data_IF_012477702697
#
_entry.id   IF_012477702697
#
_cell.length_a   1.000
_cell.length_b   1.000
_cell.length_c   1.000
_cell.angle_alpha   90.00
_cell.angle_beta   90.00
_cell.angle_gamma   90.00
#
_symmetry.space_group_name_H-M   'P 1'
#
loop_
_entity.id
_entity.type
_entity.pdbx_description
1 polymer ?
#
# COMPACT_ATOMS: atom_id res chain seq x y z
N UNK A 1 -1.76 -3.95 20.39
CA UNK A 1 -2.58 -4.92 20.67
C UNK A 1 -3.54 -5.02 19.44
N UNK A 2 -3.86 -5.87 18.49
CA UNK A 2 -4.66 -5.95 17.57
C UNK A 2 -6.10 -5.86 17.82
N UNK A 3 -6.76 -6.69 18.28
CA UNK A 3 -8.52 -6.61 18.09
C UNK A 3 -8.73 -7.44 19.37
N UNK A 4 -10.05 -7.31 20.30
CA UNK A 4 -10.34 -8.08 20.93
C UNK A 4 -11.63 -8.98 20.22
N UNK A 5 -11.17 -10.32 20.41
CA UNK A 5 -11.79 -11.14 19.55
C UNK A 5 -13.18 -12.05 20.07
N UNK A 6 -14.42 -11.74 20.43
CA UNK A 6 -15.22 -12.12 20.58
C UNK A 6 -15.47 -13.96 20.52
N UNK A 7 -15.04 -13.87 19.43
CA UNK A 7 -15.22 -15.25 18.82
C UNK A 7 -14.24 -16.52 19.61
N UNK A 8 -12.81 -15.83 20.17
CA UNK A 8 -12.02 -16.49 20.84
C UNK A 8 -12.27 -16.24 22.61
N UNK A 9 -12.66 -15.43 23.09
CA UNK A 9 -12.92 -14.57 24.04
C UNK A 9 -11.25 -14.09 24.75
N UNK A 10 -10.99 -13.34 23.36
CA UNK A 10 -9.55 -13.30 24.38
C UNK A 10 -9.10 -12.04 22.68
N UNK A 11 -7.65 -11.25 23.47
CA UNK A 11 -7.31 -10.33 22.93
C UNK A 11 -6.49 -11.06 21.85
N UNK A 12 -6.58 -10.46 20.66
CA UNK A 12 -5.22 -11.06 19.51
C UNK A 12 -4.36 -9.71 19.52
N UNK A 13 -2.71 -10.45 20.53
CA UNK A 13 -2.28 -9.36 20.52
C UNK A 13 -0.13 -10.14 20.10
N UNK A 14 0.51 -9.41 20.05
CA UNK A 14 1.95 -10.39 19.81
C UNK A 14 1.90 -11.53 19.98
N UNK A 15 1.53 -11.82 21.21
CA UNK A 15 1.64 -13.54 21.29
C UNK A 15 1.20 -14.22 21.35
N UNK A 16 -0.69 -13.97 21.17
CA UNK A 16 -1.69 -14.72 20.75
C UNK A 16 -1.60 -14.38 19.42
N UNK A 17 -1.07 -13.66 18.30
CA UNK A 17 -1.67 -13.65 16.76
C UNK A 17 -1.08 -15.01 16.28
N UNK A 18 -0.09 -15.78 16.52
CA UNK A 18 0.45 -16.65 15.71
C UNK A 18 -0.93 -18.07 15.96
N UNK A 19 -1.02 -18.31 17.19
CA UNK A 19 -2.26 -19.00 17.12
C UNK A 19 -3.85 -19.01 16.22
N UNK A 20 -4.05 -17.10 16.45
CA UNK A 20 -5.10 -16.56 15.80
C UNK A 20 -5.08 -17.06 14.26
N UNK A 21 -3.76 -17.00 13.64
CA UNK A 21 -3.42 -16.67 12.26
C UNK A 21 -3.72 -18.41 12.11
N UNK A 22 -3.02 -19.41 12.86
CA UNK A 22 -3.33 -20.86 12.54
C UNK A 22 -4.75 -21.30 13.02
N UNK A 23 -5.45 -20.69 13.99
CA UNK A 23 -6.73 -21.24 13.77
C UNK A 23 -7.35 -20.45 12.34
N UNK A 24 -7.36 -19.50 11.60
CA UNK A 24 -8.36 -19.14 10.67
C UNK A 24 -7.67 -20.26 9.59
N UNK A 25 -6.26 -19.90 9.18
CA UNK A 25 -6.05 -21.27 8.25
C UNK A 25 -6.78 -22.26 8.18
N UNK A 26 -6.43 -23.36 9.72
CA UNK A 26 -7.18 -24.44 9.53
C UNK A 26 -8.63 -24.70 9.27
N UNK A 27 -9.15 -23.03 9.99
CA UNK A 27 -10.56 -23.21 10.03
C UNK A 27 -11.10 -23.27 8.44
N UNK A 28 -10.69 -22.58 7.38
CA UNK A 28 -10.79 -21.96 6.54
C UNK A 28 -10.22 -23.40 5.83
N UNK A 29 -9.22 -23.53 5.91
CA UNK A 29 -8.75 -25.74 5.09
C UNK A 29 -10.19 -26.64 5.67
N UNK A 30 -10.70 -26.64 6.82
CA UNK A 30 -12.08 -26.99 6.90
C UNK A 30 -13.16 -26.93 5.90
N UNK A 31 -13.22 -25.58 6.02
CA UNK A 31 -14.76 -24.82 5.28
C UNK A 31 -14.37 -25.10 4.24
N UNK A 32 -13.47 -24.89 3.28
CA UNK A 32 -13.06 -25.67 1.55
C UNK A 32 -13.21 -27.23 1.39
N UNK A 33 -12.60 -28.09 2.51
CA UNK A 33 -13.11 -29.29 2.38
C UNK A 33 -14.20 -29.78 2.64
N UNK A 34 -15.21 -28.95 3.08
CA UNK A 34 -16.52 -29.19 3.34
C UNK A 34 -17.49 -28.67 2.05
N UNK A 35 -16.78 -27.32 1.46
CA UNK A 35 -17.45 -27.18 0.16
C UNK A 35 -17.39 -27.68 -0.48
N UNK A 36 -15.76 -28.70 -1.11
CA UNK A 36 -15.84 -29.35 -1.83
C UNK A 36 -16.71 -30.74 -1.69
N UNK A 37 -17.00 -31.51 -0.54
CA UNK A 37 -17.52 -32.66 -0.55
C UNK A 37 -19.16 -32.07 -0.44
N UNK A 38 -19.70 -30.89 -0.61
CA UNK A 38 -20.81 -30.79 -0.76
C UNK A 38 -21.31 -30.26 -2.22
N UNK A 39 -19.79 -29.54 -2.90
CA UNK A 39 -19.65 -29.37 -4.56
C UNK A 39 -20.03 -31.16 -5.24
N UNK A 40 -19.33 -31.74 -4.69
CA UNK A 40 -19.60 -33.28 -4.99
C UNK A 40 -20.96 -34.09 -5.06
N UNK A 41 -21.69 -33.66 -3.89
CA UNK A 41 -22.86 -33.98 -3.87
C UNK A 41 -23.85 -33.19 -4.88
N UNK A 42 -23.99 -32.05 -4.85
CA UNK A 42 -24.40 -31.18 -6.38
C UNK A 42 -24.14 -31.88 -7.42
N UNK A 43 -23.03 -32.06 -7.43
CA UNK A 43 -23.04 -32.15 -9.26
C UNK A 43 -23.23 -34.13 -9.31
N UNK A 44 -23.34 -35.02 -8.14
CA UNK A 44 -24.03 -35.86 -8.23
C UNK A 44 -26.17 -35.86 -8.93
N UNK A 45 -26.12 -35.14 -8.14
CA UNK A 45 -27.57 -34.73 -8.23
C UNK A 45 -28.12 -33.98 -9.54
N UNK A 46 -27.24 -33.50 -9.86
CA UNK A 46 -27.36 -32.80 -11.09
C UNK A 46 -27.22 -33.71 -12.10
N UNK A 47 -26.10 -34.66 -12.25
CA UNK A 47 -25.85 -35.66 -13.47
C UNK A 47 -27.09 -36.66 -13.62
N UNK A 48 -27.86 -36.77 -12.17
CA UNK A 48 -29.47 -37.45 -12.37
C UNK A 48 -30.36 -36.52 -12.08
N UNK A 49 -30.59 -35.72 -12.27
CA UNK A 49 -31.81 -34.82 -12.30
C UNK A 49 -32.70 -34.92 -12.79
N UNK A 50 -32.64 -36.18 -14.09
CA UNK A 50 -33.64 -36.88 -15.08
C UNK A 50 -34.28 -37.28 -14.73
N UNK A 51 -33.55 -38.23 -13.19
CA UNK A 51 -34.33 -39.66 -12.83
C UNK A 51 -36.09 -38.83 -12.17
N UNK A 52 -36.67 -40.35 -12.06
CA UNK A 52 -37.72 -39.99 -11.55
C UNK A 52 -37.40 -39.04 -9.80
N UNK A 53 -38.47 -38.59 -9.18
CA UNK A 53 -37.98 -38.07 -7.73
C UNK A 53 -38.14 -39.37 -6.77
N UNK A 54 -38.85 -40.37 -6.95
CA UNK A 54 -38.51 -42.05 -5.74
C UNK A 54 -37.16 -42.26 -6.15
N UNK A 55 -35.96 -42.29 -7.10
CA UNK A 55 -34.83 -42.96 -6.87
C UNK A 55 -34.02 -41.81 -6.12
N UNK A 56 -34.49 -40.08 -5.94
CA UNK A 56 -33.98 -39.25 -5.51
C UNK A 56 -33.97 -39.08 -4.11
N UNK A 57 -32.77 -38.07 -3.31
CA UNK A 57 -33.10 -38.19 -1.76
C UNK A 57 -33.88 -37.47 -1.40
N UNK A 58 -34.61 -37.49 -0.21
CA UNK A 58 -35.69 -36.90 0.61
C UNK A 58 -35.90 -35.59 0.57
N UNK A 59 -37.27 -34.35 0.79
CA UNK A 59 -37.19 -33.42 0.30
C UNK A 59 -36.63 -33.05 1.77
N UNK A 60 -36.52 -33.92 2.78
CA UNK A 60 -35.51 -33.17 4.24
C UNK A 60 -34.18 -32.98 3.84
N UNK A 61 -33.49 -34.22 3.28
CA UNK A 61 -31.74 -34.34 2.85
C UNK A 61 -31.47 -32.64 2.11
N UNK A 62 -32.32 -32.97 0.49
CA UNK A 62 -32.28 -31.62 0.06
C UNK A 62 -32.51 -30.01 0.43
N UNK A 63 -33.52 -30.23 1.65
CA UNK A 63 -33.36 -28.63 2.50
C UNK A 63 -32.54 -28.54 3.03
N UNK A 64 -32.14 -29.53 4.05
CA UNK A 64 -30.64 -29.39 4.71
C UNK A 64 -29.85 -29.30 4.01
N UNK A 65 -29.10 -30.27 2.84
CA UNK A 65 -27.98 -30.01 1.84
C UNK A 65 -28.10 -28.42 1.34
N UNK A 66 -29.09 -27.73 0.74
CA UNK A 66 -29.15 -26.49 0.65
C UNK A 66 -28.84 -25.00 1.45
N UNK A 67 -29.56 -25.56 3.01
CA UNK A 67 -29.03 -24.87 3.91
C UNK A 67 -27.81 -25.16 4.54
N UNK A 68 -27.38 -26.11 4.34
CA UNK A 68 -25.82 -26.30 5.38
C UNK A 68 -24.64 -25.94 3.98
N UNK A 69 -25.23 -25.59 2.60
CA UNK A 69 -24.58 -25.35 1.68
C UNK A 69 -24.60 -23.67 1.78
N UNK A 70 -25.95 -22.75 2.01
CA UNK A 70 -25.76 -21.41 2.15
C UNK A 70 -25.09 -21.07 3.39
N UNK A 71 -25.25 -21.57 4.19
CA UNK A 71 -24.44 -21.80 5.88
C UNK A 71 -22.68 -21.68 5.35
N UNK A 72 -22.09 -22.73 4.90
CA UNK A 72 -20.95 -22.84 4.75
C UNK A 72 -20.47 -21.76 3.28
N UNK A 73 -21.07 -21.82 2.43
CA UNK A 73 -20.75 -20.47 1.69
C UNK A 73 -20.36 -19.02 2.39
N UNK A 74 -21.65 -18.34 3.07
CA UNK A 74 -21.26 -16.93 3.72
C UNK A 74 -20.38 -17.19 5.17
N UNK A 75 -20.16 -18.42 5.83
CA UNK A 75 -18.89 -18.59 6.61
C UNK A 75 -17.63 -18.85 6.13
N UNK A 76 -17.36 -19.48 5.09
CA UNK A 76 -16.08 -19.69 4.60
C UNK A 76 -15.98 -18.20 4.00
N UNK A 77 -16.85 -17.42 3.05
CA UNK A 77 -16.69 -15.74 2.24
C UNK A 77 -16.34 -15.23 3.29
N UNK A 78 -16.74 -15.05 4.57
CA UNK A 78 -16.58 -14.14 5.87
C UNK A 78 -15.22 -14.26 5.97
N UNK A 79 -14.83 -15.88 6.83
CA UNK A 79 -13.50 -16.04 7.28
C UNK A 79 -12.63 -16.23 6.25
N UNK A 80 -12.98 -16.41 5.26
CA UNK A 80 -11.70 -15.73 3.44
C UNK A 80 -11.38 -14.94 3.97
N UNK A 81 -12.65 -13.63 3.83
CA UNK A 81 -12.19 -12.08 3.91
C UNK A 81 -11.05 -11.61 5.08
N UNK A 82 -11.51 -12.21 6.51
CA UNK A 82 -10.64 -12.18 7.48
C UNK A 82 -9.50 -13.16 7.45
N UNK A 83 -8.86 -13.93 6.89
CA UNK A 83 -8.09 -14.57 6.88
C UNK A 83 -6.96 -13.18 5.54
N UNK A 84 -7.79 -13.41 5.25
CA UNK A 84 -6.74 -12.33 3.85
C UNK A 84 -6.88 -11.01 4.81
N UNK A 85 -7.26 -10.26 5.00
CA UNK A 85 -7.18 -9.21 5.79
C UNK A 85 -5.96 -9.27 6.85
N UNK A 86 -6.31 -10.15 7.64
CA UNK A 86 -5.26 -10.96 9.00
C UNK A 86 -3.37 -10.95 7.92
N UNK A 87 -4.18 -11.59 6.98
CA UNK A 87 -2.54 -12.12 5.91
C UNK A 87 -1.94 -10.71 5.81
N UNK A 88 -2.63 -9.62 5.16
CA UNK A 88 -1.94 -8.59 4.41
C UNK A 88 -1.50 -7.88 6.06
N UNK A 89 -2.26 -7.89 7.09
CA UNK A 89 -1.48 -6.93 8.31
C UNK A 89 -0.18 -7.89 8.75
N UNK A 90 -0.08 -9.38 8.69
CA UNK A 90 1.00 -9.78 9.09
C UNK A 90 2.08 -9.77 8.11
N UNK A 91 1.82 -9.31 6.97
CA UNK A 91 2.98 -9.21 5.37
C UNK A 91 3.39 -7.62 5.93
N UNK A 92 2.60 -6.30 6.07
CA UNK A 92 3.01 -5.68 6.38
C UNK A 92 3.46 -4.77 7.79
N UNK A 93 3.46 -6.05 8.50
CA UNK A 93 3.52 -5.87 10.21
C UNK A 93 2.58 -4.53 10.59
N UNK A 94 1.11 -4.30 9.86
CA UNK A 94 0.45 -3.47 10.58
C UNK A 94 -0.81 -4.64 11.58
N UNK A 95 -0.96 -3.47 12.25
CA UNK A 95 -1.78 -4.30 13.44
C UNK A 95 -3.69 -3.63 12.34
N UNK A 96 -4.71 -4.47 12.98
CA UNK A 96 -5.83 -3.49 12.70
C UNK A 96 -6.22 -2.26 12.88
N UNK A 97 -6.04 -1.85 14.17
CA UNK A 97 -5.75 -0.74 14.89
C UNK A 97 -4.84 0.30 14.35
N UNK A 98 -3.49 0.10 13.47
CA UNK A 98 -2.62 0.83 13.07
C UNK A 98 -3.34 1.16 11.18
N UNK A 99 -3.65 -0.14 10.76
CA UNK A 99 -4.50 0.63 9.53
C UNK A 99 -5.80 1.52 9.72
N UNK A 100 -6.28 1.25 10.43
CA UNK A 100 -7.89 2.62 10.88
C UNK A 100 -6.94 3.84 11.37
N UNK A 101 -5.84 3.19 11.96
CA UNK A 101 -5.38 4.60 12.10
C UNK A 101 -5.06 5.37 10.99
N UNK A 102 -4.10 4.69 10.07
CA UNK A 102 -3.62 5.62 9.06
C UNK A 102 -4.48 5.71 7.28
N UNK A 103 -5.17 4.95 7.39
CA UNK A 103 -6.43 5.12 6.53
C UNK A 103 -7.24 6.55 7.50
N UNK A 104 -7.59 6.56 8.72
CA UNK A 104 -7.99 7.54 8.90
C UNK A 104 -7.40 9.01 8.65
N UNK A 105 -5.87 8.64 8.79
CA UNK A 105 -5.00 9.93 8.24
C UNK A 105 -5.18 10.69 6.91
N UNK A 106 -5.15 9.65 6.39
CA UNK A 106 -5.32 9.76 4.93
C UNK A 106 -6.12 10.33 4.34
N UNK A 107 -7.49 9.83 5.08
CA UNK A 107 -8.71 10.91 4.55
C UNK A 107 -8.64 12.21 5.46
N UNK A 108 -8.23 12.41 6.47
CA UNK A 108 -7.81 13.69 6.81
C UNK A 108 -6.94 14.12 6.15
N UNK A 109 -5.64 13.90 5.31
CA UNK A 109 -5.04 15.08 4.67
C UNK A 109 -5.52 15.35 3.28
N UNK A 110 -6.35 14.35 2.28
CA UNK A 110 -6.80 14.84 1.51
C UNK A 110 -7.68 15.43 1.22
N UNK A 111 -9.23 15.09 2.44
CA UNK A 111 -9.31 16.32 2.51
C UNK A 111 -9.53 17.93 3.08
N UNK A 112 -8.58 17.92 3.65
CA UNK A 112 -7.17 19.07 3.84
C UNK A 112 -6.88 19.60 2.90
N UNK A 113 -6.25 18.85 1.54
CA UNK A 113 -5.91 19.02 0.14
C UNK A 113 -7.14 19.37 -0.48
N UNK A 114 -7.66 18.67 -0.82
CA UNK A 114 -9.29 19.12 -2.01
C UNK A 114 -10.27 20.78 -1.11
N UNK A 115 -9.74 20.87 -0.25
CA UNK A 115 -10.91 22.20 0.32
C UNK A 115 -10.26 23.30 -0.01
N UNK A 116 -8.45 23.19 -0.67
CA UNK A 116 -8.20 25.31 -1.07
C UNK A 116 -7.90 26.19 0.52
N UNK A 117 -8.79 25.65 1.04
CA UNK A 117 -8.75 26.69 2.26
C UNK A 117 -8.07 26.04 3.75
N UNK A 118 -7.00 26.33 3.86
CA UNK A 118 -6.39 26.00 5.11
C UNK A 118 -6.97 26.45 6.37
N UNK A 119 -8.10 26.91 6.33
CA UNK A 119 -8.97 27.57 7.33
C UNK A 119 -9.99 26.51 7.94
N UNK A 120 -10.59 25.70 7.35
CA UNK A 120 -11.57 24.85 8.55
C UNK A 120 -10.97 23.74 9.24
N UNK A 121 -9.61 23.60 8.65
CA UNK A 121 -9.12 22.39 9.58
C UNK A 121 -8.10 22.46 10.32
N UNK A 122 -7.08 24.24 9.95
CA UNK A 122 -6.08 24.73 11.04
C UNK A 122 -6.50 23.98 11.99
N UNK A 123 -5.82 23.00 13.04
CA UNK A 123 -6.25 23.31 14.50
C UNK A 123 -4.77 24.30 15.12
N UNK A 124 -6.00 25.16 15.82
CA UNK A 124 -5.00 25.84 16.44
C UNK A 124 -4.48 25.07 17.43
N UNK A 125 -2.89 25.02 17.80
CA UNK A 125 -2.16 24.66 18.15
C UNK A 125 -2.08 25.50 20.04
N UNK A 126 -2.06 24.57 21.48
CA UNK A 126 -1.97 25.51 22.18
C UNK A 126 -1.61 27.01 21.83
N UNK A 127 -0.26 27.47 21.12
CA UNK A 127 0.30 28.96 20.87
C UNK A 127 -0.62 29.40 19.82
N UNK A 128 -1.98 28.86 19.10
CA UNK A 128 -2.74 29.67 18.06
C UNK A 128 -1.73 29.23 16.49
N UNK A 129 -1.10 28.85 16.65
CA UNK A 129 -0.10 28.52 15.63
C UNK A 129 -1.29 27.16 14.19
N UNK A 130 -1.72 27.99 13.42
CA UNK A 130 -2.32 26.46 12.80
C UNK A 130 -1.23 25.54 12.00
N UNK A 131 -1.86 24.24 12.39
CA UNK A 131 -1.34 23.09 12.12
C UNK A 131 -1.52 22.35 11.31
N UNK A 132 -0.81 22.01 10.21
CA UNK A 132 -0.91 21.57 9.06
C UNK A 132 -0.72 20.22 8.75
N UNK A 133 -1.26 19.14 8.78
CA UNK A 133 -1.22 17.97 8.96
C UNK A 133 -0.46 17.52 7.45
N UNK A 134 1.10 16.69 7.80
CA UNK A 134 1.53 16.18 6.48
C UNK A 134 1.01 14.65 6.47
N UNK A 135 1.35 13.95 5.25
CA UNK A 135 0.78 12.22 5.54
C UNK A 135 2.37 11.82 5.58
N UNK A 136 1.72 11.04 6.70
CA UNK A 136 2.77 10.18 7.06
C UNK A 136 2.41 8.90 6.85
N UNK A 137 3.66 8.10 6.50
CA UNK A 137 3.54 6.93 6.36
C UNK A 137 4.01 5.62 7.45
N UNK A 138 3.29 4.62 7.39
CA UNK A 138 3.14 3.41 7.92
C UNK A 138 5.13 3.16 8.61
N UNK A 139 5.61 3.11 9.68
CA UNK A 139 7.31 3.21 9.82
C UNK A 139 7.09 1.52 10.32
N UNK A 140 6.36 1.00 10.48
CA UNK A 140 7.19 -0.68 10.92
C UNK A 140 7.17 -1.69 9.98
N UNK A 141 7.01 -1.18 8.40
CA UNK A 141 7.21 -2.25 7.72
C UNK A 141 8.36 -1.85 7.32
N UNK A 142 9.16 -3.07 7.60
CA UNK A 142 10.67 -2.67 7.49
C UNK A 142 11.49 -4.53 6.80
N UNK A 143 10.28 -4.83 5.37
CA UNK A 143 10.36 -5.52 4.70
C UNK A 143 9.35 -7.00 4.95
N UNK A 144 9.03 -7.40 3.76
CA UNK A 144 8.13 -8.72 4.24
C UNK A 144 9.19 -10.08 5.27
N UNK A 145 10.06 -10.35 5.00
CA UNK A 145 11.13 -11.40 5.71
C UNK A 145 11.29 -10.68 7.44
N UNK A 146 11.44 -9.85 7.90
CA UNK A 146 11.51 -9.31 9.24
C UNK A 146 10.05 -9.13 9.60
N UNK A 147 9.13 -8.36 8.75
CA UNK A 147 7.80 -8.37 9.43
C UNK A 147 7.15 -9.61 9.46
N UNK A 148 7.74 -10.95 9.09
CA UNK A 148 7.03 -12.05 8.77
C UNK A 148 7.25 -12.48 10.44
N UNK A 149 9.13 -12.87 10.31
CA UNK A 149 9.39 -13.16 11.66
C UNK A 149 9.35 -12.34 13.47
N UNK A 150 8.93 -11.50 13.06
CA UNK A 150 8.65 -10.18 14.36
C UNK A 150 7.43 -10.82 14.86
N UNK A 151 6.28 -11.11 13.85
CA UNK A 151 4.58 -11.33 14.62
C UNK A 151 4.95 -12.87 14.62
N UNK A 152 5.62 -13.72 14.00
CA UNK A 152 5.80 -15.48 14.88
C UNK A 152 5.82 -15.32 15.57
N UNK A 153 6.84 -14.57 16.81
CA UNK A 153 7.66 -14.75 18.07
C UNK A 153 9.00 -15.59 17.63
N UNK A 154 9.31 -15.49 16.28
CA UNK A 154 11.03 -16.08 16.29
C UNK A 154 12.16 -15.17 16.99
N UNK A 155 13.13 -16.15 18.18
CA UNK A 155 13.80 -15.55 18.64
C UNK A 155 15.04 -14.69 18.11
N UNK A 156 15.00 -13.94 16.71
CA UNK A 156 16.13 -13.80 16.14
C UNK A 156 16.00 -11.96 15.72
N UNK A 157 14.35 -11.28 15.83
CA UNK A 157 14.56 -10.15 14.77
C UNK A 157 14.08 -8.92 15.81
N UNK A 158 13.81 -9.06 17.56
CA UNK A 158 13.98 -8.36 18.12
C UNK A 158 15.22 -7.99 19.05
N UNK A 159 15.92 -7.19 18.63
CA UNK A 159 16.83 -6.95 19.76
C UNK A 159 16.37 -5.53 20.44
N UNK A 160 16.26 -5.69 21.15
CA UNK A 160 15.00 -4.82 22.16
C UNK A 160 14.47 -5.62 23.25
N UNK A 161 13.72 -4.33 24.47
CA UNK A 161 12.90 -4.56 25.58
C UNK A 161 11.17 -4.67 25.40
N UNK A 162 10.94 -4.69 24.06
CA UNK A 162 9.83 -4.84 23.53
C UNK A 162 9.27 -3.48 23.29
N UNK A 163 10.24 -2.21 23.36
CA UNK A 163 9.50 -0.92 23.44
C UNK A 163 10.38 -0.50 22.13
N UNK A 164 11.41 -1.05 21.53
CA UNK A 164 11.81 -0.02 20.49
C UNK A 164 11.69 -0.86 19.05
N UNK A 165 11.15 -0.74 18.50
CA UNK A 165 10.67 -1.01 16.80
C UNK A 165 11.24 -0.45 16.13
N UNK A 166 12.22 -1.29 15.04
CA UNK A 166 13.06 -1.08 13.78
C UNK A 166 11.91 0.15 13.27
N UNK A 167 12.66 1.45 13.16
CA UNK A 167 11.57 2.32 11.73
C UNK A 167 11.64 1.70 10.28
N UNK A 168 10.82 1.91 9.15
CA UNK A 168 11.65 2.05 7.92
C UNK A 168 12.42 3.37 7.72
N UNK A 169 12.31 4.38 7.84
CA UNK A 169 12.80 5.71 7.88
C UNK A 169 12.50 6.75 6.66
N UNK A 170 11.12 5.94 6.11
CA UNK A 170 10.65 6.84 4.93
C UNK A 170 9.84 8.19 5.62
N UNK A 171 9.43 8.20 6.90
CA UNK A 171 8.85 9.52 7.24
C UNK A 171 10.29 10.59 7.79
N UNK A 172 9.95 11.74 7.77
CA UNK A 172 11.04 12.89 7.80
C UNK A 172 11.54 12.49 8.89
N UNK A 173 11.08 12.43 10.12
CA UNK A 173 11.46 11.91 11.21
C UNK A 173 10.91 11.69 12.03
N UNK A 174 12.21 10.37 12.74
CA UNK A 174 11.57 9.14 13.59
C UNK A 174 10.59 9.80 14.40
N UNK A 175 9.65 8.72 14.38
CA UNK A 175 9.03 8.86 16.09
C UNK A 175 7.37 9.73 15.77
N UNK A 176 7.42 9.71 14.03
CA UNK A 176 6.04 10.29 13.50
C UNK A 176 4.71 9.30 14.12
N UNK A 177 4.83 8.48 14.43
CA UNK A 177 3.60 7.97 14.66
C UNK A 177 3.59 7.56 16.02
N UNK A 178 2.30 7.62 16.75
CA UNK A 178 0.93 7.52 16.21
C UNK A 178 0.34 9.31 15.21
N UNK A 179 0.12 9.00 14.54
CA UNK A 179 -0.31 10.64 13.63
C UNK A 179 -1.20 11.03 14.48
N UNK A 180 -1.09 12.73 14.92
CA UNK A 180 -1.99 13.11 16.12
C UNK A 180 -3.72 13.75 15.42
N UNK A 181 -4.42 13.47 16.28
CA UNK A 181 -5.86 12.96 15.63
C UNK A 181 -6.21 14.87 16.12
N UNK A 182 -6.95 15.06 15.51
CA UNK A 182 -7.15 16.53 15.08
C UNK A 182 -8.35 16.76 15.98
N UNK A 183 -9.21 15.81 16.31
CA UNK A 183 -10.59 16.11 17.16
C UNK A 183 -10.04 15.36 18.79
N UNK A 184 -9.12 14.92 19.10
CA UNK A 184 -8.13 14.63 20.36
C UNK A 184 -7.54 16.08 20.78
N UNK A 185 -6.76 16.59 19.88
CA UNK A 185 -6.45 18.11 19.91
C UNK A 185 -7.04 19.36 19.82
N UNK A 186 -8.34 19.14 19.32
CA UNK A 186 -9.87 19.76 19.80
C UNK A 186 -9.99 19.70 20.94
N UNK A 187 -10.14 18.51 21.38
CA UNK A 187 -10.86 17.77 23.06
C UNK A 187 -9.40 18.69 24.12
N UNK A 188 -8.58 18.00 23.72
CA UNK A 188 -7.54 18.01 24.22
C UNK A 188 -6.82 19.75 24.50
N UNK A 189 -7.57 20.36 24.94
CA UNK A 189 -7.18 22.16 24.96
C UNK A 189 -7.32 22.20 26.50
N UNK A 190 -7.72 20.77 27.55
CA UNK A 190 -7.49 20.51 28.76
C UNK A 190 -6.18 19.75 29.35
N UNK A 191 -5.20 20.41 29.17
CA UNK A 191 -4.55 19.96 30.57
C UNK A 191 -3.63 18.07 29.87
N UNK A 192 -3.57 18.11 28.76
CA UNK A 192 -2.66 16.29 28.34
C UNK A 192 -1.14 16.59 28.32
N UNK A 193 -0.17 16.46 28.83
CA UNK A 193 1.20 16.67 28.42
C UNK A 193 1.68 15.75 27.05
N UNK A 194 0.50 14.54 27.15
CA UNK A 194 1.25 13.83 25.45
C UNK A 194 1.22 14.38 24.72
N UNK A 195 -0.12 14.99 24.42
CA UNK A 195 -0.24 15.70 23.15
C UNK A 195 0.56 16.89 22.77
N UNK A 196 1.27 18.16 23.39
CA UNK A 196 2.48 18.76 23.25
C UNK A 196 3.57 18.31 22.35
N UNK A 197 3.66 16.62 22.52
CA UNK A 197 5.07 16.09 21.94
C UNK A 197 4.78 15.84 20.81
N UNK A 198 3.52 15.53 20.35
CA UNK A 198 3.31 15.12 18.73
C UNK A 198 3.05 16.26 17.66
N UNK A 199 3.04 17.11 18.78
CA UNK A 199 2.56 18.25 17.63
C UNK A 199 4.19 19.07 16.85
N UNK A 200 5.33 18.53 17.60
CA UNK A 200 6.59 19.03 16.93
C UNK A 200 6.82 18.47 15.96
N UNK A 201 6.69 17.10 15.48
CA UNK A 201 7.17 16.30 14.70
C UNK A 201 6.10 16.33 13.46
N UNK A 202 4.92 16.73 13.70
CA UNK A 202 4.09 16.95 12.23
C UNK A 202 4.28 18.37 11.92
N UNK A 203 4.98 19.55 12.05
CA UNK A 203 5.17 20.77 12.16
C UNK A 203 5.68 20.55 10.08
N UNK A 204 5.18 20.45 9.36
CA UNK A 204 5.41 21.14 7.60
C UNK A 204 6.69 22.26 7.65
N UNK A 205 7.91 22.00 7.68
CA UNK A 205 8.70 22.43 7.37
C UNK A 205 8.27 24.39 6.25
N UNK A 206 8.30 25.46 6.76
CA UNK A 206 7.84 25.98 5.77
C UNK A 206 9.05 26.22 4.80
N UNK A 207 9.31 25.91 3.97
CA UNK A 207 10.22 26.30 3.02
C UNK A 207 10.33 27.83 2.85
N UNK A 208 11.49 28.17 2.49
CA UNK A 208 11.65 29.44 2.03
C UNK A 208 11.01 30.38 0.54
N UNK A 209 11.06 28.99 -0.08
CA UNK A 209 11.12 29.22 -2.02
C UNK A 209 10.60 27.77 -2.19
N UNK A 210 9.46 28.21 -3.56
CA UNK A 210 8.79 27.10 -4.47
C UNK A 210 9.86 26.26 -4.88
N UNK A 211 11.56 26.53 -4.82
CA UNK A 211 13.18 25.65 -5.37
C UNK A 211 12.89 24.56 -4.44
N UNK A 212 13.47 25.57 -3.26
CA UNK A 212 13.42 24.37 -1.80
C UNK A 212 12.64 23.37 -1.45
N UNK A 213 11.19 23.67 -2.16
CA UNK A 213 10.30 22.91 -1.87
C UNK A 213 10.68 21.16 -2.88
N UNK A 214 10.59 21.94 -4.35
CA UNK A 214 10.94 21.22 -5.05
C UNK A 214 12.55 20.16 -4.82
N UNK A 215 13.33 20.91 -4.00
CA UNK A 215 14.51 20.00 -4.17
C UNK A 215 14.54 19.13 -2.92
N UNK A 216 13.33 19.71 -1.54
CA UNK A 216 13.18 18.71 -0.88
C UNK A 216 12.42 17.54 -1.29
N UNK A 217 11.17 17.81 -2.47
CA UNK A 217 10.69 16.58 -2.88
C UNK A 217 11.52 15.63 -3.60
N UNK A 218 12.21 15.84 -4.47
CA UNK A 218 13.33 15.70 -5.75
C UNK A 218 14.28 14.65 -4.19
N UNK A 219 15.07 15.09 -3.49
CA UNK A 219 15.81 14.49 -2.25
C UNK A 219 14.83 13.34 -1.94
N UNK A 220 13.61 13.37 -1.44
CA UNK A 220 13.00 12.42 -1.45
C UNK A 220 12.70 10.91 -1.87
N UNK A 221 12.37 11.13 -3.54
CA UNK A 221 12.25 10.73 -4.07
C UNK A 221 13.68 9.56 -4.64
N UNK A 222 14.34 10.29 -4.40
CA UNK A 222 15.51 10.05 -4.77
C UNK A 222 16.12 8.76 -3.35
N UNK A 223 15.56 9.35 -2.42
CA UNK A 223 16.20 8.56 -1.31
C UNK A 223 15.27 7.21 -1.26
N UNK A 224 14.00 7.12 -1.71
CA UNK A 224 13.18 6.28 -1.81
C UNK A 224 13.57 5.17 -2.77
N UNK A 225 13.74 5.63 -4.08
CA UNK A 225 14.53 4.91 -5.14
C UNK A 225 15.73 3.91 -4.82
N UNK A 226 16.67 4.72 -4.28
CA UNK A 226 17.69 4.23 -3.54
C UNK A 226 17.49 3.18 -2.43
N UNK A 227 16.37 3.01 -1.60
CA UNK A 227 15.96 2.02 -0.74
C UNK A 227 15.02 1.02 -1.76
N UNK A 228 14.41 1.17 -2.77
CA UNK A 228 13.76 -0.01 -3.67
C UNK A 228 14.85 -0.75 -3.86
N UNK A 229 15.57 -0.02 -4.70
CA UNK A 229 17.55 -0.50 -5.01
C UNK A 229 17.96 -1.32 -4.33
N UNK A 230 18.26 -0.45 -2.99
CA UNK A 230 18.97 -1.75 -2.30
C UNK A 230 18.01 -2.84 -1.40
N UNK A 231 16.86 -2.71 -1.45
CA UNK A 231 16.53 -4.13 -1.31
C UNK A 231 16.39 -4.86 -2.32
N UNK A 232 16.14 -4.36 -3.75
CA UNK A 232 15.98 -5.40 -4.66
C UNK A 232 17.23 -6.27 -4.70
N UNK A 233 18.37 -5.25 -4.59
CA UNK A 233 20.13 -5.84 -5.02
C UNK A 233 19.96 -7.07 -3.68
N UNK A 234 19.44 -6.75 -2.10
CA UNK A 234 19.95 -7.40 -1.05
C UNK A 234 18.59 -8.65 -1.40
N UNK A 235 17.95 -8.72 -1.95
CA UNK A 235 17.12 -9.75 -2.12
C UNK A 235 17.53 -10.30 -3.33
N UNK A 236 18.58 -10.26 -4.69
CA UNK A 236 19.33 -10.36 -5.44
C UNK A 236 20.13 -11.05 -5.30
N UNK A 237 21.11 -10.80 -4.14
CA UNK A 237 22.06 -11.33 -3.12
C UNK A 237 21.84 -11.89 -2.17
N UNK A 238 20.65 -12.80 -1.80
CA UNK A 238 20.31 -13.40 -1.13
C UNK A 238 19.70 -14.67 -1.99
N UNK A 239 19.44 -14.49 -3.35
CA UNK A 239 18.49 -15.77 -3.94
C UNK A 239 20.55 -16.18 -5.01
N UNK A 240 21.28 -15.12 -4.86
CA UNK A 240 22.77 -15.52 -5.86
C UNK A 240 23.18 -17.16 -4.62
N UNK A 241 22.82 -16.58 -3.46
CA UNK A 241 23.35 -17.48 -2.07
C UNK A 241 22.90 -19.17 -2.31
N UNK A 242 22.21 -19.19 -3.26
CA UNK A 242 21.47 -20.50 -3.67
C UNK A 242 21.80 -20.79 -5.34
N UNK A 243 22.59 -21.80 -5.42
CA UNK A 243 23.23 -22.09 -6.84
C UNK A 243 22.01 -23.22 -7.52
N UNK A 244 21.49 -22.15 -8.23
CA UNK A 244 20.93 -22.17 -9.70
C UNK A 244 21.59 -21.65 -10.50
N UNK A 245 21.64 -22.47 -11.49
CA UNK A 245 22.82 -21.66 -12.64
C UNK A 245 21.60 -21.03 -13.45
N UNK A 246 21.33 -20.43 -13.24
CA UNK A 246 20.78 -18.63 -14.07
C UNK A 246 20.81 -18.65 -15.35
N UNK A 247 20.68 -19.09 -16.37
CA UNK A 247 20.96 -18.93 -17.84
C UNK A 247 20.92 -17.13 -18.30
N UNK A 248 21.50 -16.88 -18.80
CA UNK A 248 21.66 -14.93 -19.08
C UNK A 248 20.81 -15.34 -20.32
N UNK A 249 19.52 -15.04 -20.54
CA UNK A 249 18.96 -14.39 -21.42
C UNK A 249 19.52 -12.83 -21.53
N UNK A 250 20.14 -12.82 -22.18
CA UNK A 250 20.37 -11.46 -22.20
C UNK A 250 18.63 -11.08 -23.43
N UNK A 251 18.03 -10.04 -23.00
CA UNK A 251 17.00 -9.55 -22.82
C UNK A 251 17.04 -8.09 -23.92
N UNK A 252 17.83 -7.62 -24.81
CA UNK A 252 16.55 -6.93 -25.77
C UNK A 252 16.38 -5.91 -25.19
N UNK A 253 17.08 -4.87 -25.41
CA UNK A 253 16.33 -3.04 -25.34
C UNK A 253 15.55 -3.03 -26.20
N UNK A 254 14.19 -3.66 -26.00
CA UNK A 254 12.83 -3.53 -26.92
C UNK A 254 12.28 -2.40 -26.09
N UNK A 255 12.01 -1.24 -27.20
CA UNK A 255 11.23 -0.15 -26.97
C UNK A 255 9.67 -0.77 -26.81
N UNK A 256 9.53 -0.10 -25.35
CA UNK A 256 8.29 -0.27 -24.86
C UNK A 256 7.29 -0.44 -26.23
N UNK A 257 6.42 -1.07 -27.19
CA UNK A 257 5.70 -1.05 -27.68
C UNK A 257 4.28 -1.13 -26.85
N UNK A 258 3.60 0.11 -27.03
CA UNK A 258 2.19 0.34 -26.77
C UNK A 258 1.25 -0.86 -27.42
N UNK A 259 0.14 -1.00 -26.41
CA UNK A 259 -0.91 -2.13 -26.94
C UNK A 259 -1.07 -1.89 -28.17
N UNK A 260 -0.99 -0.54 -28.88
CA UNK A 260 -1.51 -1.02 -30.60
C UNK A 260 -0.08 -1.12 -31.54
N UNK A 261 0.49 -1.24 -30.85
CA UNK A 261 1.54 -2.22 -31.90
C UNK A 261 3.33 -0.70 -32.39
N UNK A 262 2.46 0.49 -31.83
CA UNK A 262 3.27 1.55 -32.10
C UNK A 262 4.59 2.21 -30.58
N UNK A 263 5.68 2.74 -30.67
CA UNK A 263 6.94 2.54 -29.90
C UNK A 263 5.85 3.89 -28.82
N UNK A 264 5.95 3.83 -27.56
CA UNK A 264 5.61 4.47 -26.40
C UNK A 264 4.80 3.83 -25.71
N UNK A 265 4.73 4.43 -24.39
CA UNK A 265 3.57 3.79 -22.99
C UNK A 265 2.30 4.34 -23.43
N UNK A 266 1.01 3.12 -23.03
CA UNK A 266 0.02 3.50 -23.34
C UNK A 266 -0.87 2.64 -22.02
N UNK A 267 -1.98 3.64 -21.53
CA UNK A 267 -2.57 2.94 -20.07
C UNK A 267 -3.23 1.86 -20.13
N UNK A 268 -3.96 1.41 -19.35
CA UNK A 268 -4.79 0.60 -18.91
C UNK A 268 -6.10 0.37 -19.97
N UNK A 269 -6.19 1.57 -20.60
CA UNK A 269 -7.27 2.35 -21.05
C UNK A 269 -7.34 2.30 -22.50
N UNK A 270 -6.21 2.24 -23.23
CA UNK A 270 -5.45 2.77 -24.17
C UNK A 270 -5.22 3.64 -25.01
N UNK A 271 -5.16 4.86 -23.87
CA UNK A 271 -4.98 6.61 -23.81
C UNK A 271 -3.62 6.57 -23.98
N UNK A 272 -2.93 7.52 -24.99
CA UNK A 272 -1.38 8.17 -24.62
C UNK A 272 -1.18 9.58 -24.55
N UNK A 273 0.23 9.97 -23.92
CA UNK A 273 0.24 11.02 -23.23
C UNK A 273 -0.63 13.00 -24.12
N UNK A 274 -0.34 12.16 -25.59
CA UNK A 274 -0.61 13.08 -26.29
C UNK A 274 -2.34 13.39 -26.53
N UNK A 275 -3.09 12.46 -26.34
CA UNK A 275 -4.43 12.47 -25.89
C UNK A 275 -5.20 13.63 -24.81
N UNK A 276 -3.59 14.08 -23.93
CA UNK A 276 -3.84 14.98 -22.66
C UNK A 276 -2.91 15.71 -23.13
N UNK A 277 -2.95 16.23 -24.50
CA UNK A 277 -1.92 17.40 -24.94
C UNK A 277 -0.85 17.58 -24.24
N UNK A 278 -0.21 16.36 -24.16
CA UNK A 278 1.51 16.53 -23.58
C UNK A 278 2.48 16.03 -24.74
N UNK A 279 2.73 16.64 -25.62
CA UNK A 279 3.47 16.20 -27.13
C UNK A 279 4.76 15.91 -26.30
N UNK A 280 4.82 14.21 -26.76
CA UNK A 280 6.12 13.21 -26.39
C UNK A 280 7.02 13.50 -27.29
N UNK A 281 7.16 14.34 -28.72
CA UNK A 281 8.31 14.17 -29.35
C UNK A 281 9.28 15.71 -29.25
N UNK A 282 9.12 16.01 -28.07
CA UNK A 282 9.64 17.63 -27.00
C UNK A 282 11.54 16.90 -26.84
N UNK A 283 11.11 15.62 -26.43
CA UNK A 283 12.80 15.45 -25.91
C UNK A 283 13.67 14.50 -26.68
N UNK A 284 12.81 14.45 -28.24
CA UNK A 284 14.00 13.54 -29.05
C UNK A 284 14.25 14.79 -30.14
N UNK A 285 15.04 15.77 -29.52
CA UNK A 285 16.16 16.74 -30.34
C UNK A 285 16.93 16.73 -29.88
N UNK A 286 18.14 15.89 -30.78
CA UNK A 286 19.94 16.10 -30.02
C UNK A 286 20.57 17.10 -30.56
N UNK A 287 20.16 18.77 -30.19
CA UNK A 287 20.85 19.81 -30.27
C UNK A 287 21.17 20.69 -28.90
N UNK A 288 21.54 20.31 -27.96
CA UNK A 288 21.89 20.88 -26.98
C UNK A 288 23.33 21.26 -26.89
N UNK A 289 24.05 21.30 -27.99
CA UNK A 289 25.55 21.56 -28.36
C UNK A 289 25.64 22.84 -29.33
N UNK A 290 25.00 23.72 -29.47
CA UNK A 290 24.86 24.79 -30.24
C UNK A 290 24.99 25.92 -29.55
N UNK A 291 26.83 26.87 -29.83
CA UNK A 291 27.00 27.89 -28.93
C UNK A 291 26.13 29.02 -29.02
N UNK A 292 25.65 30.01 -28.34
CA UNK A 292 25.17 31.19 -28.10
C UNK A 292 25.26 31.92 -29.46
N UNK A 293 26.62 32.31 -29.77
CA UNK A 293 26.52 32.71 -31.13
C UNK A 293 26.32 32.98 -32.48
N UNK A 294 26.41 30.96 -32.31
CA UNK A 294 25.73 30.55 -33.93
C UNK A 294 24.42 30.92 -33.77
N UNK A 295 23.60 30.75 -32.53
CA UNK A 295 21.82 31.23 -32.69
C UNK A 295 21.83 32.53 -32.94
N UNK A 296 22.28 33.64 -32.15
CA UNK A 296 22.55 35.02 -32.64
C UNK A 296 22.87 35.38 -34.34
N UNK A 297 23.81 34.73 -34.76
CA UNK A 297 23.98 34.35 -36.31
C UNK A 297 23.11 33.93 -37.18
N UNK A 298 22.28 33.10 -36.87
CA UNK A 298 21.34 32.70 -37.61
C UNK A 298 19.78 33.04 -37.51
N UNK A 299 19.39 33.88 -36.12
CA UNK A 299 18.13 34.99 -35.93
C UNK A 299 18.72 36.36 -36.76
N UNK A 300 20.14 36.67 -37.10
CA UNK A 300 20.54 37.60 -37.88
C UNK A 300 20.59 37.79 -39.68
N UNK A 301 20.45 36.62 -40.07
CA UNK A 301 20.89 36.09 -41.11
C UNK A 301 18.92 35.87 -41.78
N UNK A 302 17.99 34.93 -41.06
CA UNK A 302 17.02 35.34 -41.00
C UNK A 302 15.97 36.35 -41.09
N UNK A 303 16.58 37.59 -40.58
CA UNK A 303 15.94 38.43 -40.47
C UNK A 303 16.49 39.54 -41.79
N UNK A 304 17.40 39.23 -42.43
CA UNK A 304 18.03 40.08 -44.03
C UNK A 304 17.59 39.30 -45.04
N UNK A 305 17.13 37.86 -45.02
CA UNK A 305 16.32 37.18 -46.15
C UNK A 305 14.86 37.51 -45.93
N UNK A 306 14.05 38.22 -45.57
CA UNK A 306 12.72 38.78 -45.18
C UNK A 306 12.69 40.09 -45.87
N UNK A 307 13.61 40.74 -45.52
CA UNK A 307 13.79 42.40 -46.39
C UNK A 307 13.97 42.51 -47.82
N UNK A 308 14.16 41.86 -48.84
CA UNK A 308 14.42 41.72 -50.04
C UNK A 308 13.15 40.89 -50.98
#
# INVERSE_FOLDING_TARGET
MDHHCPWTSNCVSMRTFPHFLRFLLYTNLSLWTLARHLYLRFADLWAHRALPSYLGPSLPVLVHLTLLSLVTFFTSLALFILFFSTLRGWVLNETMIEGWELDRHTALCERTSKNGSGDFWSVNGPDGKKLRLEKVEFPYDVGIFDNLAQAMGTRNSGTGSGWEWPENGINRTEGMWPPPDPDKMRRGQGGWPGAARGAEGVRVPRYGSKEEELEAFKSRQEADRKRWQGERSRLMAELEEADYELVSEESDDGYEQGADGEPGWTNADGERLQDFGVDEDEDMTDDEDVPLAEILRRRKVLQKDGEE
#
